data_IF_035274937705
#
_entry.id   IF_035274937705
#
_cell.length_a   1.000
_cell.length_b   1.000
_cell.length_c   1.000
_cell.angle_alpha   90.00
_cell.angle_beta   90.00
_cell.angle_gamma   90.00
#
_symmetry.space_group_name_H-M   'P 1'
#
loop_
_entity.id
_entity.type
_entity.pdbx_description
1 polymer ?
#
# COMPACT_ATOMS: atom_id res chain seq x y z
N UNK A 1 -29.16 -21.28 -34.17
CA UNK A 1 -27.96 -20.75 -33.75
C UNK A 1 -28.00 -20.50 -32.33
N UNK A 2 -27.79 -21.26 -30.98
CA UNK A 2 -28.09 -21.20 -29.72
C UNK A 2 -27.20 -19.98 -29.43
N UNK A 3 -27.89 -18.66 -28.59
CA UNK A 3 -26.74 -17.62 -28.61
C UNK A 3 -26.55 -17.72 -27.11
N UNK A 4 -25.07 -18.10 -26.72
CA UNK A 4 -24.62 -18.07 -25.57
C UNK A 4 -24.12 -16.73 -25.00
N UNK A 5 -25.54 -16.16 -24.25
CA UNK A 5 -25.37 -15.00 -23.86
C UNK A 5 -25.43 -14.97 -22.61
N UNK A 6 -25.45 -16.42 -21.87
CA UNK A 6 -25.06 -16.78 -20.09
C UNK A 6 -23.36 -16.57 -20.42
N UNK A 7 -22.82 -17.10 -20.79
CA UNK A 7 -21.66 -17.57 -20.79
C UNK A 7 -20.49 -15.92 -20.73
N UNK A 8 -20.66 -15.31 -21.52
CA UNK A 8 -20.08 -13.96 -22.07
C UNK A 8 -19.97 -12.70 -20.84
N UNK A 9 -21.65 -12.79 -20.35
CA UNK A 9 -21.40 -11.82 -19.05
C UNK A 9 -20.93 -12.25 -17.78
N UNK A 10 -21.07 -13.40 -17.50
CA UNK A 10 -20.04 -14.25 -16.18
C UNK A 10 -18.75 -14.10 -16.50
N UNK A 11 -18.23 -14.56 -17.67
CA UNK A 11 -16.52 -14.06 -17.80
C UNK A 11 -16.14 -12.62 -17.70
N UNK A 12 -16.84 -11.56 -18.33
CA UNK A 12 -16.77 -10.46 -18.17
C UNK A 12 -16.53 -9.84 -16.51
N UNK A 13 -17.99 -10.37 -15.76
CA UNK A 13 -17.94 -9.82 -14.60
C UNK A 13 -16.79 -10.52 -13.56
N UNK A 14 -16.31 -11.89 -13.94
CA UNK A 14 -15.40 -12.20 -13.22
C UNK A 14 -13.55 -12.00 -13.64
N UNK A 15 -13.46 -11.28 -14.89
CA UNK A 15 -12.61 -10.77 -14.99
C UNK A 15 -12.65 -9.27 -14.83
N UNK A 16 -13.42 -8.53 -14.51
CA UNK A 16 -13.43 -7.49 -13.68
C UNK A 16 -13.26 -7.81 -12.08
N UNK A 17 -13.59 -8.70 -11.54
CA UNK A 17 -13.39 -9.14 -10.48
C UNK A 17 -11.96 -9.02 -10.25
N UNK A 18 -11.16 -10.25 -11.09
CA UNK A 18 -10.06 -10.27 -10.88
C UNK A 18 -9.16 -9.19 -11.16
N UNK A 19 -9.20 -8.42 -12.05
CA UNK A 19 -8.94 -6.61 -12.28
C UNK A 19 -8.67 -6.45 -10.81
N UNK A 20 -9.76 -5.89 -10.11
CA UNK A 20 -9.69 -5.41 -9.08
C UNK A 20 -9.23 -6.42 -8.03
N UNK A 21 -9.17 -7.18 -7.26
CA UNK A 21 -8.28 -8.03 -7.10
C UNK A 21 -6.98 -8.18 -7.18
N UNK A 22 -6.29 -7.71 -8.49
CA UNK A 22 -5.12 -7.76 -8.98
C UNK A 22 -4.57 -6.30 -8.04
N UNK A 23 -5.26 -5.20 -8.37
CA UNK A 23 -5.16 -4.01 -8.08
C UNK A 23 -4.78 -3.87 -6.57
N UNK A 24 -5.79 -4.38 -5.91
CA UNK A 24 -5.66 -4.23 -4.15
C UNK A 24 -4.15 -5.09 -3.69
N UNK A 25 -3.94 -6.29 -4.28
CA UNK A 25 -2.67 -6.67 -4.40
C UNK A 25 -1.33 -6.44 -4.67
N UNK A 26 -1.56 -5.19 -5.74
CA UNK A 26 -0.61 -4.50 -6.20
C UNK A 26 -0.14 -3.69 -5.49
N UNK A 27 -1.35 -2.58 -5.21
CA UNK A 27 -1.20 -1.82 -4.10
C UNK A 27 -0.85 -2.00 -2.45
N UNK A 28 -1.00 -3.16 -2.11
CA UNK A 28 -0.50 -4.09 -0.75
C UNK A 28 0.97 -4.07 -0.97
N UNK A 29 1.40 -4.62 -1.88
CA UNK A 29 2.86 -4.90 -2.43
C UNK A 29 3.81 -3.76 -2.15
N UNK A 30 2.88 -3.06 -3.16
CA UNK A 30 3.93 -1.46 -3.31
C UNK A 30 3.70 -0.62 -1.49
N UNK A 31 2.71 -0.67 -1.33
CA UNK A 31 2.45 0.37 0.33
C UNK A 31 3.31 -0.42 1.07
N UNK A 32 3.79 -1.78 1.13
CA UNK A 32 4.72 -2.69 2.19
C UNK A 32 5.74 -2.40 1.69
N UNK A 33 6.36 -2.30 0.19
CA UNK A 33 7.59 -1.67 -0.04
C UNK A 33 7.88 -0.26 -0.01
N UNK A 34 7.15 0.37 -0.28
CA UNK A 34 7.24 1.83 -0.18
C UNK A 34 7.53 2.07 2.04
N UNK A 35 6.52 1.46 2.68
CA UNK A 35 6.84 1.35 4.17
C UNK A 35 7.70 0.90 4.64
N UNK A 36 8.06 -0.52 4.45
CA UNK A 36 9.58 -0.60 4.79
C UNK A 36 10.64 -0.34 4.20
N UNK A 37 10.58 -0.12 2.63
CA UNK A 37 11.47 0.74 2.36
C UNK A 37 12.26 2.30 2.65
N UNK A 38 11.10 3.22 2.74
CA UNK A 38 10.83 4.75 3.93
C UNK A 38 11.25 4.28 5.33
N UNK A 39 10.44 3.68 6.16
CA UNK A 39 11.43 3.09 7.48
C UNK A 39 12.35 2.39 7.74
N UNK A 40 13.13 1.79 6.70
CA UNK A 40 14.33 1.50 6.81
C UNK A 40 15.62 2.43 6.35
N UNK A 41 15.26 3.28 4.96
CA UNK A 41 15.51 4.04 4.48
C UNK A 41 16.12 5.20 5.12
N UNK A 42 17.73 5.97 5.33
CA UNK A 42 18.18 7.15 6.12
C UNK A 42 17.30 8.14 5.91
N UNK A 43 15.96 8.34 4.67
CA UNK A 43 15.46 9.02 5.44
C UNK A 43 14.21 9.20 6.15
N UNK A 44 13.80 8.19 6.53
CA UNK A 44 13.25 8.05 7.95
C UNK A 44 13.47 7.56 9.42
N UNK A 45 14.85 7.10 9.28
CA UNK A 45 15.96 7.35 10.49
C UNK A 45 16.18 8.82 10.65
N UNK A 46 16.64 9.73 9.48
CA UNK A 46 16.79 11.25 9.85
C UNK A 46 15.72 11.90 10.24
N UNK A 47 14.68 11.44 9.93
CA UNK A 47 12.91 12.27 10.86
C UNK A 47 13.19 11.52 12.04
N UNK A 48 12.92 10.39 12.32
CA UNK A 48 13.33 9.84 13.63
C UNK A 48 14.29 10.41 14.72
N UNK A 49 15.43 10.62 14.10
CA UNK A 49 16.55 10.99 15.06
C UNK A 49 16.19 12.76 15.09
N UNK A 50 15.69 13.28 14.31
CA UNK A 50 15.52 14.75 14.15
C UNK A 50 14.31 14.88 14.90
N UNK A 51 13.01 14.14 14.94
CA UNK A 51 12.29 14.36 16.08
C UNK A 51 12.54 13.98 17.70
N UNK A 52 13.29 12.92 17.44
CA UNK A 52 13.77 12.53 19.16
C UNK A 52 14.31 13.54 19.90
N UNK A 53 15.45 14.16 18.54
CA UNK A 53 16.13 15.03 19.40
C UNK A 53 15.43 16.54 19.93
N UNK A 54 14.28 16.89 19.27
CA UNK A 54 13.40 17.94 19.68
C UNK A 54 12.31 17.67 20.95
N UNK A 55 12.25 16.04 21.28
CA UNK A 55 11.40 15.72 22.67
C UNK A 55 12.26 15.51 24.10
N UNK A 56 13.26 15.13 23.42
CA UNK A 56 14.51 15.54 24.35
C UNK A 56 14.73 16.54 25.78
N UNK A 57 14.72 17.52 24.34
CA UNK A 57 15.32 18.42 25.34
C UNK A 57 13.94 19.72 25.58
N UNK A 58 13.05 18.88 25.30
CA UNK A 58 11.47 19.79 25.55
C UNK A 58 11.16 18.73 27.12
N UNK A 59 11.82 17.75 27.95
CA UNK A 59 11.38 17.38 28.81
C UNK A 59 12.87 17.49 30.12
N UNK A 60 13.97 18.06 29.32
CA UNK A 60 15.20 18.90 30.06
C UNK A 60 14.85 20.24 30.68
N UNK A 61 13.45 20.69 30.30
CA UNK A 61 13.33 22.28 30.77
C UNK A 61 12.12 22.29 31.15
N UNK A 62 11.77 21.19 32.08
CA UNK A 62 10.58 20.97 32.91
C UNK A 62 10.45 20.67 34.33
#
# INVERSE_FOLDING_TARGET
MISNIGAGGLALFLNIILLIVGLLIMYLVISKAIKDGINKSVVGEFIEKKYKNSQDNGDLNK
#
